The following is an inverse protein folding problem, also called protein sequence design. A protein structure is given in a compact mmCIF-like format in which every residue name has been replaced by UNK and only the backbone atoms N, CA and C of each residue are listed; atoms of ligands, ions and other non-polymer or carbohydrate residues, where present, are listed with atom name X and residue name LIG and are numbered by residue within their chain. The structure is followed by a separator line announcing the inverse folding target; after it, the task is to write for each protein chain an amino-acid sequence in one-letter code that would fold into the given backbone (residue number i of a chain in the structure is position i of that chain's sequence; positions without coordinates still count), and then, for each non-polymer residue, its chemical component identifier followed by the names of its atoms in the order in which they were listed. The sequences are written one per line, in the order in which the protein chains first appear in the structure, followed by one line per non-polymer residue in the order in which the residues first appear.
data_IF_594963266778
#
_entry.id   IF_594963266778
#
_cell.length_a   1.000
_cell.length_b   1.000
_cell.length_c   1.000
_cell.angle_alpha   90.00
_cell.angle_beta   90.00
_cell.angle_gamma   90.00
#
_symmetry.space_group_name_H-M   'P 1'
#
loop_
_entity.id
_entity.type
_entity.pdbx_description
1 polymer ?
#
# COMPACT_ATOMS: atom_id res chain seq x y z
N UNK A 1 9.46 -44.18 38.68
CA UNK A 1 9.74 -45.39 37.92
C UNK A 1 9.21 -45.10 36.20
N UNK A 2 9.57 -44.26 35.37
CA UNK A 2 10.73 -44.08 34.20
C UNK A 2 10.46 -45.43 33.57
N UNK A 3 9.64 -45.21 32.81
CA UNK A 3 10.24 -45.55 30.79
C UNK A 3 9.74 -44.08 30.10
N UNK A 4 11.00 -44.04 29.11
CA UNK A 4 11.45 -42.96 28.86
C UNK A 4 11.31 -43.56 27.03
N UNK A 5 10.35 -43.74 25.79
CA UNK A 5 10.38 -43.94 24.67
C UNK A 5 10.54 -42.88 23.48
N UNK A 6 11.72 -42.12 23.27
CA UNK A 6 12.04 -41.26 22.36
C UNK A 6 12.48 -42.21 21.14
N UNK A 7 11.10 -41.65 20.10
CA UNK A 7 11.28 -42.47 18.27
C UNK A 7 11.87 -41.00 17.84
N UNK A 8 12.94 -41.27 17.82
CA UNK A 8 13.83 -40.45 16.46
C UNK A 8 13.38 -41.22 14.75
N UNK A 9 12.79 -40.11 14.51
CA UNK A 9 12.38 -40.71 12.95
C UNK A 9 13.02 -39.26 12.21
N UNK A 10 14.08 -39.37 11.49
CA UNK A 10 15.26 -39.19 10.40
C UNK A 10 14.52 -39.00 9.25
N UNK A 11 14.02 -38.24 8.51
CA UNK A 11 13.28 -38.46 7.39
C UNK A 11 14.75 -37.11 6.32
N UNK A 12 15.48 -38.42 5.35
CA UNK A 12 16.23 -37.40 4.84
C UNK A 12 15.24 -37.25 3.56
N UNK A 13 14.91 -36.14 2.98
CA UNK A 13 14.85 -36.11 1.34
C UNK A 13 15.40 -35.39 0.58
N UNK A 14 15.91 -36.53 -0.29
CA UNK A 14 17.38 -36.06 -1.32
C UNK A 14 16.70 -34.86 -2.40
N UNK A 15 17.21 -34.18 -2.52
CA UNK A 15 17.12 -33.07 -3.82
C UNK A 15 17.59 -33.28 -4.88
N UNK A 16 16.85 -33.77 -6.47
CA UNK A 16 17.38 -33.87 -7.53
C UNK A 16 17.13 -32.91 -8.14
N UNK A 17 18.20 -31.80 -8.88
CA UNK A 17 18.48 -31.02 -9.67
C UNK A 17 18.32 -31.81 -10.93
N UNK A 18 17.23 -31.96 -11.55
CA UNK A 18 17.53 -32.57 -13.34
C UNK A 18 17.77 -30.87 -13.78
N UNK A 19 18.80 -30.96 -14.58
CA UNK A 19 19.69 -30.28 -15.73
C UNK A 19 19.57 -30.89 -17.45
N UNK A 20 19.57 -30.13 -17.90
CA UNK A 20 19.32 -30.71 -19.82
C UNK A 20 18.48 -30.45 -20.09
N UNK A 21 17.91 -29.92 -21.68
CA UNK A 21 18.75 -29.01 -22.30
C UNK A 21 17.56 -28.60 -23.74
N UNK A 22 18.41 -27.79 -24.33
CA UNK A 22 19.08 -27.67 -25.52
C UNK A 22 17.82 -27.51 -26.69
N UNK A 23 17.91 -26.51 -27.08
CA UNK A 23 17.06 -26.34 -28.38
C UNK A 23 17.58 -25.06 -29.39
N UNK A 24 18.83 -25.23 -29.99
CA UNK A 24 18.81 -24.11 -30.75
C UNK A 24 17.93 -24.01 -32.20
N UNK A 25 17.39 -23.11 -32.75
CA UNK A 25 17.45 -22.64 -34.15
C UNK A 25 17.99 -21.23 -34.28
N UNK A 26 18.96 -20.93 -34.85
CA UNK A 26 19.29 -19.97 -35.85
C UNK A 26 18.45 -19.47 -36.88
N UNK A 27 18.62 -17.84 -37.09
CA UNK A 27 19.08 -17.16 -37.88
C UNK A 27 17.51 -15.87 -38.33
N UNK A 28 17.46 -14.81 -38.19
CA UNK A 28 18.49 -13.78 -39.36
C UNK A 28 18.50 -12.81 -38.66
N UNK A 29 19.70 -12.12 -39.13
CA UNK A 29 20.11 -11.22 -38.80
C UNK A 29 19.83 -10.35 -40.78
N UNK A 30 19.40 -8.80 -40.41
CA UNK A 30 18.90 -7.95 -41.35
C UNK A 30 20.06 -6.77 -40.65
N UNK A 31 21.21 -6.30 -40.95
CA UNK A 31 21.87 -5.35 -40.68
C UNK A 31 21.83 -4.51 -42.06
N UNK A 32 22.05 -2.92 -41.64
CA UNK A 32 22.49 -1.48 -42.36
C UNK A 32 20.67 -0.58 -42.89
N UNK A 33 21.02 0.65 -42.84
CA UNK A 33 22.19 1.30 -43.07
C UNK A 33 21.43 2.56 -42.85
N UNK A 34 21.66 3.69 -41.81
CA UNK A 34 22.57 4.52 -41.73
C UNK A 34 22.13 5.98 -42.29
N UNK A 35 21.94 7.09 -41.48
CA UNK A 35 22.56 8.35 -41.26
C UNK A 35 22.11 9.62 -40.70
N UNK A 36 22.57 10.12 -39.94
CA UNK A 36 22.97 11.90 -40.13
C UNK A 36 21.82 12.20 -39.09
N UNK A 37 22.45 13.52 -38.54
CA UNK A 37 22.36 14.17 -37.14
C UNK A 37 21.87 15.65 -37.56
N UNK A 38 21.71 16.59 -36.95
CA UNK A 38 22.02 17.11 -35.72
C UNK A 38 20.98 17.96 -34.84
N UNK A 39 21.45 18.04 -33.14
CA UNK A 39 21.18 18.87 -32.16
C UNK A 39 20.18 19.82 -32.67
N UNK A 40 19.22 20.03 -31.84
CA UNK A 40 18.56 21.36 -31.75
C UNK A 40 18.81 21.91 -29.95
N UNK A 41 19.38 23.10 -29.65
CA UNK A 41 19.23 23.24 -28.14
C UNK A 41 17.75 23.75 -28.05
N UNK A 42 17.93 23.57 -26.97
CA UNK A 42 16.51 24.17 -26.05
C UNK A 42 17.07 25.59 -25.00
N UNK A 43 17.03 26.43 -26.04
CA UNK A 43 17.56 28.03 -24.89
C UNK A 43 16.26 28.02 -23.87
N UNK A 44 16.77 28.50 -22.62
CA UNK A 44 15.76 29.13 -21.79
C UNK A 44 15.54 30.51 -21.83
N UNK A 45 15.03 31.17 -21.37
CA UNK A 45 14.33 32.72 -20.99
C UNK A 45 12.96 32.64 -20.69
N UNK A 46 12.57 32.57 -19.55
CA UNK A 46 12.53 33.73 -18.48
C UNK A 46 11.12 34.92 -19.23
N UNK A 47 9.69 34.97 -18.86
CA UNK A 47 8.72 35.82 -18.69
C UNK A 47 8.94 36.46 -17.66
N UNK A 48 8.81 38.02 -18.07
CA UNK A 48 9.14 39.16 -17.22
C UNK A 48 8.06 39.57 -16.88
N UNK A 49 7.44 39.91 -15.77
CA UNK A 49 6.41 40.20 -14.93
C UNK A 49 5.84 41.60 -15.41
N UNK A 50 4.93 42.09 -15.85
CA UNK A 50 4.37 43.75 -16.08
C UNK A 50 2.93 43.68 -15.08
N UNK A 51 2.90 44.76 -14.47
CA UNK A 51 1.74 45.46 -13.52
C UNK A 51 0.50 45.90 -14.38
N UNK A 52 -0.45 45.68 -13.78
CA UNK A 52 -0.69 46.77 -12.87
C UNK A 52 -1.63 46.65 -11.77
N UNK A 53 -1.38 47.26 -10.52
CA UNK A 53 -2.01 47.67 -9.65
C UNK A 53 -3.56 48.79 -10.06
N UNK A 54 -4.61 48.74 -9.66
CA UNK A 54 -5.23 49.89 -9.25
C UNK A 54 -5.82 49.87 -7.44
N UNK A 55 -5.03 51.09 -7.42
CA UNK A 55 -5.28 51.63 -5.71
C UNK A 55 -6.87 51.59 -5.61
N UNK A 56 -7.76 51.38 -4.27
CA UNK A 56 -8.84 51.56 -4.08
C UNK A 56 -9.21 51.15 -2.30
N UNK A 57 -9.66 51.65 -1.75
CA UNK A 57 -10.07 52.49 -0.83
C UNK A 57 -10.34 51.26 0.39
N UNK A 58 -10.23 51.59 1.44
CA UNK A 58 -10.84 50.73 2.90
C UNK A 58 -12.64 51.11 2.92
N UNK A 59 -13.51 49.91 2.92
CA UNK A 59 -14.26 49.98 3.76
C UNK A 59 -15.14 48.79 4.74
N UNK A 60 -14.84 49.62 5.84
CA UNK A 60 -14.90 48.76 7.10
C UNK A 60 -16.53 48.61 6.82
N UNK A 61 -17.25 47.44 6.24
CA UNK A 61 -18.78 47.06 6.25
C UNK A 61 -18.71 45.72 7.75
N UNK A 62 -19.87 46.42 8.32
CA UNK A 62 -19.59 44.65 10.09
C UNK A 62 -19.74 43.15 8.30
N UNK A 63 -19.37 42.28 8.58
CA UNK A 63 -18.97 40.88 7.78
C UNK A 63 -20.33 40.34 8.81
N UNK A 64 -21.14 39.76 8.04
CA UNK A 64 -21.97 38.87 8.67
C UNK A 64 -21.41 37.91 9.66
N UNK A 65 -21.53 37.20 11.26
CA UNK A 65 -21.09 36.06 11.63
C UNK A 65 -20.95 34.91 10.34
N UNK A 66 -19.93 34.72 10.13
CA UNK A 66 -19.79 33.58 9.39
C UNK A 66 -19.83 32.06 10.49
N UNK A 67 -20.87 31.79 10.52
CA UNK A 67 -21.22 30.11 10.82
C UNK A 67 -19.94 29.91 10.46
N UNK A 68 -18.78 29.58 11.41
CA UNK A 68 -17.92 28.35 10.48
C UNK A 68 -18.61 26.97 11.19
N UNK A 69 -18.89 26.54 9.41
CA UNK A 69 -19.05 24.92 9.59
C UNK A 69 -17.82 24.33 9.55
N UNK A 70 -17.18 23.14 10.86
CA UNK A 70 -16.29 23.02 11.13
C UNK A 70 -15.64 22.01 9.54
N UNK A 71 -14.67 22.28 9.41
CA UNK A 71 -13.45 21.69 8.45
C UNK A 71 -14.22 20.41 8.48
N UNK A 72 -14.43 19.24 7.41
CA UNK A 72 -14.53 17.61 7.45
C UNK A 72 -13.23 17.10 7.86
N UNK A 73 -13.87 16.14 9.18
CA UNK A 73 -12.98 15.57 9.83
C UNK A 73 -11.88 14.61 8.90
N UNK A 74 -10.28 14.71 9.03
CA UNK A 74 -10.19 13.45 7.85
C UNK A 74 -10.08 11.83 8.27
N UNK A 75 -10.68 10.78 7.53
CA UNK A 75 -10.51 9.31 8.26
C UNK A 75 -9.42 9.49 9.17
N UNK A 76 -8.64 9.64 8.90
CA UNK A 76 -7.00 9.59 9.34
C UNK A 76 -6.89 9.91 11.03
N UNK A 77 -7.59 11.04 10.99
CA UNK A 77 -7.46 11.81 12.13
C UNK A 77 -8.78 11.20 13.15
N UNK A 78 -10.33 10.43 12.66
CA UNK A 78 -11.14 9.20 13.45
C UNK A 78 -10.44 8.50 13.75
N UNK A 79 -9.20 7.29 13.11
CA UNK A 79 -8.88 6.24 12.75
C UNK A 79 -8.00 6.45 14.36
N UNK A 80 -7.45 7.79 14.50
CA UNK A 80 -6.35 8.05 15.07
C UNK A 80 -7.33 8.07 16.77
N UNK A 81 -8.42 8.70 17.08
CA UNK A 81 -8.64 8.97 17.79
C UNK A 81 -9.30 7.15 18.12
N UNK A 82 -10.20 6.83 17.50
CA UNK A 82 -10.60 5.58 18.04
C UNK A 82 -9.39 4.11 18.76
N UNK A 83 -8.55 4.38 17.78
CA UNK A 83 -7.23 3.88 18.73
C UNK A 83 -6.23 4.17 19.10
N UNK A 84 -6.35 5.19 19.95
CA UNK A 84 -6.26 6.03 21.53
C UNK A 84 -7.19 5.22 22.60
N UNK A 85 -8.43 5.33 22.15
CA UNK A 85 -9.71 4.82 22.70
C UNK A 85 -9.46 3.22 23.23
N UNK A 86 -9.27 2.45 22.27
CA UNK A 86 -8.99 1.20 22.20
C UNK A 86 -7.73 0.10 21.31
N UNK A 87 -6.51 0.27 21.33
CA UNK A 87 -5.65 0.11 20.34
C UNK A 87 -5.54 -1.67 20.52
N UNK A 88 -6.61 -2.36 20.90
CA UNK A 88 -6.64 -3.87 21.39
C UNK A 88 -6.97 -4.50 19.59
N UNK A 89 -6.02 -5.33 19.30
CA UNK A 89 -5.91 -6.58 18.52
C UNK A 89 -7.75 -7.19 18.51
N UNK A 90 -8.46 -7.45 17.45
CA UNK A 90 -9.57 -7.60 17.53
C UNK A 90 -10.54 -6.92 17.92
N UNK A 91 -10.13 -5.43 18.23
CA UNK A 91 -11.28 -4.85 18.65
C UNK A 91 -11.80 -3.90 17.23
N UNK A 92 -13.45 -3.86 17.23
CA UNK A 92 -13.78 -3.50 16.12
C UNK A 92 -13.37 -1.82 15.71
N UNK A 93 -13.36 -1.17 14.86
CA UNK A 93 -13.02 0.18 13.96
C UNK A 93 -13.85 0.43 13.02
N UNK A 94 -14.34 1.71 13.05
CA UNK A 94 -14.99 1.96 11.54
C UNK A 94 -13.71 3.09 10.84
N UNK A 95 -13.62 2.76 9.91
CA UNK A 95 -13.00 3.12 8.66
C UNK A 95 -14.09 3.74 7.49
N UNK A 96 -13.81 4.83 7.00
CA UNK A 96 -14.93 5.41 6.07
C UNK A 96 -16.02 4.60 6.21
N UNK A 97 -17.08 5.30 7.28
CA UNK A 97 -18.37 4.51 7.46
C UNK A 97 -18.44 2.89 7.44
N UNK A 98 -17.45 2.16 7.06
CA UNK A 98 -17.46 1.01 7.41
C UNK A 98 -16.91 0.03 8.64
N UNK A 99 -17.66 -1.18 8.90
CA UNK A 99 -16.86 -1.54 10.16
C UNK A 99 -16.21 -2.78 10.05
N UNK A 100 -15.30 -2.39 10.52
CA UNK A 100 -13.73 -2.75 9.98
C UNK A 100 -13.54 -3.70 12.04
N UNK A 101 -12.08 -4.61 11.83
CA UNK A 101 -11.45 -5.08 12.48
C UNK A 101 -10.30 -5.21 13.02
N UNK A 102 -9.60 -4.38 13.69
CA UNK A 102 -7.81 -4.01 14.29
C UNK A 102 -7.31 -5.63 14.10
N UNK A 103 -6.24 -5.94 12.96
CA UNK A 103 -5.59 -6.95 13.07
C UNK A 103 -4.30 -7.00 13.24
N UNK A 104 -3.70 -5.22 13.32
CA UNK A 104 -2.58 -5.07 13.68
C UNK A 104 -2.51 -3.94 14.24
N UNK A 105 -1.44 -3.47 14.95
CA UNK A 105 -1.13 -2.31 16.01
C UNK A 105 0.46 -2.49 15.56
N UNK A 106 0.80 -1.16 15.07
CA UNK A 106 1.68 -0.38 15.60
C UNK A 106 2.84 -1.50 15.11
N UNK A 107 3.14 -1.90 13.58
CA UNK A 107 3.82 -2.86 13.02
C UNK A 107 5.36 -2.33 12.35
N UNK A 108 5.26 -1.07 12.39
CA UNK A 108 6.59 0.12 11.14
C UNK A 108 5.82 0.06 9.75
N UNK A 109 6.79 0.33 9.41
CA UNK A 109 6.80 0.25 7.75
C UNK A 109 5.91 1.60 7.62
N UNK A 110 6.06 2.52 8.78
CA UNK A 110 4.71 3.99 8.19
C UNK A 110 3.29 3.08 8.34
N UNK A 111 3.28 2.29 9.09
CA UNK A 111 1.70 1.81 9.79
C UNK A 111 1.77 1.48 10.95
N UNK A 112 0.60 2.32 11.63
CA UNK A 112 -0.12 2.58 12.98
C UNK A 112 -1.13 1.23 13.28
N UNK A 113 -1.69 0.70 12.31
CA UNK A 113 -3.22 0.07 11.60
C UNK A 113 -2.99 -0.49 10.68
N UNK A 114 -3.25 -1.93 10.83
CA UNK A 114 -4.03 -3.28 9.42
C UNK A 114 -5.30 -3.38 9.98
N UNK A 115 -6.35 -2.98 9.55
CA UNK A 115 -7.99 -3.75 9.42
C UNK A 115 -7.88 -4.26 8.61
N UNK A 116 -9.25 -5.43 8.72
CA UNK A 116 -9.53 -6.47 8.15
C UNK A 116 -11.36 -5.47 8.16
N UNK A 117 -11.75 -5.48 6.39
CA UNK A 117 -13.03 -5.61 6.41
C UNK A 117 -14.29 -6.40 6.66
N UNK A 118 -15.59 -6.34 6.75
CA UNK A 118 -16.21 -7.59 6.95
C UNK A 118 -16.27 -8.98 6.69
N UNK A 119 -16.04 -9.02 5.38
CA UNK A 119 -15.55 -10.37 4.15
C UNK A 119 -14.36 -10.61 4.80
N UNK A 120 -13.32 -10.17 5.58
CA UNK A 120 -11.49 -10.43 5.36
C UNK A 120 -11.74 -11.01 6.67
N UNK A 121 -11.04 -12.18 7.14
CA UNK A 121 -10.78 -12.19 7.91
C UNK A 121 -9.10 -11.91 8.71
N UNK A 122 -8.53 -11.28 9.82
CA UNK A 122 -7.10 -10.89 10.17
C UNK A 122 -5.98 -11.77 9.72
N UNK A 123 -6.33 -12.61 9.77
CA UNK A 123 -5.01 -13.13 9.26
C UNK A 123 -5.17 -13.12 8.03
N UNK A 124 -6.37 -12.98 6.84
CA UNK A 124 -5.88 -12.72 5.13
C UNK A 124 -5.58 -11.13 5.62
N UNK A 125 -5.79 -10.32 6.18
CA UNK A 125 -5.09 -8.96 6.13
C UNK A 125 -3.59 -8.93 6.32
N UNK A 126 -3.22 -9.63 7.42
CA UNK A 126 -1.90 -9.97 7.48
C UNK A 126 -1.08 -10.08 6.36
N UNK A 127 -1.62 -11.14 5.88
CA UNK A 127 -0.83 -11.66 4.55
C UNK A 127 -0.92 -10.75 3.43
N UNK A 128 -1.56 -9.80 3.61
CA UNK A 128 -1.89 -8.57 2.26
C UNK A 128 -1.15 -7.83 2.58
N UNK A 129 -0.87 -7.43 4.29
CA UNK A 129 0.41 -6.45 4.72
C UNK A 129 1.70 -6.85 4.33
N UNK A 130 2.05 -8.28 4.50
CA UNK A 130 3.13 -9.28 4.52
C UNK A 130 3.61 -8.91 3.43
N UNK A 131 2.60 -9.23 2.33
CA UNK A 131 2.91 -9.45 0.79
C UNK A 131 3.56 -7.45 0.54
N UNK A 132 2.54 -6.81 0.91
CA UNK A 132 3.12 -5.62 0.71
C UNK A 132 4.42 -5.26 1.07
N UNK A 133 4.59 -5.36 2.22
CA UNK A 133 6.54 -4.99 2.93
C UNK A 133 7.22 -6.48 2.89
N UNK A 134 7.37 -7.04 1.73
CA UNK A 134 8.05 -8.73 1.24
C UNK A 134 9.18 -8.06 0.54
N UNK A 135 9.19 -6.56 0.18
CA UNK A 135 10.49 -6.57 -0.92
C UNK A 135 11.52 -4.84 0.07
N UNK A 136 10.81 -4.93 0.92
CA UNK A 136 11.01 -3.82 1.71
C UNK A 136 12.03 -3.55 2.49
N UNK A 137 13.32 -3.67 2.40
CA UNK A 137 14.35 -3.95 3.03
C UNK A 137 14.85 -3.44 4.56
N UNK A 138 14.19 -2.13 4.53
CA UNK A 138 14.62 -1.28 5.92
C UNK A 138 12.83 -1.21 6.48
N UNK A 139 12.59 -1.32 7.55
CA UNK A 139 11.23 -1.50 8.84
C UNK A 139 11.09 0.03 8.74
N UNK A 140 12.26 1.16 8.75
CA UNK A 140 11.86 2.49 9.00
C UNK A 140 10.95 3.00 6.74
N UNK A 141 11.00 2.45 5.91
CA UNK A 141 10.78 2.28 4.97
C UNK A 141 8.88 3.02 5.22
N UNK A 142 8.27 3.78 4.35
CA UNK A 142 7.02 3.43 4.56
C UNK A 142 6.29 2.83 2.83
N UNK A 143 5.71 2.21 3.27
CA UNK A 143 5.09 1.03 2.84
C UNK A 143 4.43 2.11 1.39
N UNK A 144 3.56 3.36 1.73
CA UNK A 144 2.99 3.71 0.99
C UNK A 144 4.12 4.42 -0.59
N UNK A 145 5.58 4.56 0.13
CA UNK A 145 6.43 4.55 -1.34
C UNK A 145 7.08 3.84 -2.06
N UNK A 146 6.25 2.41 -2.05
CA UNK A 146 6.74 1.20 -2.39
C UNK A 146 5.21 0.79 -2.73
N UNK A 147 4.25 0.96 -2.81
CA UNK A 147 2.68 0.43 -2.49
C UNK A 147 2.83 -0.25 -3.65
N UNK A 148 2.66 -2.09 -3.86
CA UNK A 148 1.97 -2.93 -5.45
C UNK A 148 1.12 -2.87 -5.16
N UNK A 149 0.53 -2.42 -6.54
CA UNK A 149 -0.71 -2.81 -6.70
C UNK A 149 -0.75 -3.30 -8.75
N UNK A 150 -1.63 -4.66 -8.97
CA UNK A 150 -2.08 -5.60 -7.99
C UNK A 150 -0.87 -6.16 -7.29
N UNK A 151 -1.34 -6.81 -6.40
CA UNK A 151 -1.05 -8.40 -5.94
C UNK A 151 -1.71 -9.48 -5.27
N UNK A 152 -0.66 -10.40 -5.45
CA UNK A 152 -1.05 -11.53 -5.62
C UNK A 152 -1.00 -12.18 -4.15
N UNK A 153 -2.31 -12.63 -3.07
CA UNK A 153 -2.16 -13.18 -2.18
C UNK A 153 -2.66 -14.77 -1.80
N UNK A 154 -1.87 -15.44 -1.06
CA UNK A 154 -2.52 -16.54 -0.50
C UNK A 154 -3.17 -16.65 0.79
N UNK A 155 -4.41 -16.84 0.78
CA UNK A 155 -4.96 -16.97 2.08
C UNK A 155 -4.92 -17.97 2.91
N UNK A 156 -4.31 -17.38 3.86
CA UNK A 156 -3.97 -18.89 4.75
C UNK A 156 -5.25 -19.30 5.61
N UNK A 157 -6.59 -18.89 5.57
CA UNK A 157 -7.87 -19.28 5.84
C UNK A 157 -8.46 -20.24 4.69
N UNK A 158 -8.22 -19.96 3.50
CA UNK A 158 -9.48 -20.64 2.23
C UNK A 158 -8.54 -21.51 1.67
N UNK A 159 -6.73 -21.15 2.00
CA UNK A 159 -5.97 -22.04 0.87
C UNK A 159 -5.76 -21.70 -0.59
N UNK A 160 -6.57 -20.55 -0.98
CA UNK A 160 -6.91 -20.06 -2.36
C UNK A 160 -5.78 -18.41 -2.38
N UNK A 161 -5.45 -18.06 -3.54
CA UNK A 161 -4.60 -16.93 -3.96
C UNK A 161 -5.83 -15.84 -4.22
N UNK A 162 -5.94 -15.22 -4.03
CA UNK A 162 -6.45 -13.62 -4.33
C UNK A 162 -5.70 -12.81 -5.06
N UNK A 163 -6.73 -11.92 -6.22
CA UNK A 163 -5.87 -10.75 -6.89
C UNK A 163 -6.48 -9.67 -5.61
N UNK A 164 -5.35 -8.78 -5.08
CA UNK A 164 -6.05 -7.54 -4.57
C UNK A 164 -5.45 -6.08 -5.52
N UNK A 165 -6.38 -5.13 -5.38
CA UNK A 165 -6.06 -3.91 -6.03
C UNK A 165 -6.27 -2.80 -4.89
N UNK A 166 -4.60 -2.45 -4.62
CA UNK A 166 -4.34 -1.46 -3.39
C UNK A 166 -4.19 -0.25 -4.05
N UNK A 167 -4.53 1.02 -3.21
CA UNK A 167 -4.40 2.33 -3.42
C UNK A 167 -4.38 3.05 -2.23
N UNK A 168 -3.79 4.24 -2.36
CA UNK A 168 -3.76 5.19 -1.15
C UNK A 168 -4.49 6.55 -1.63
N UNK A 169 -5.45 6.57 -0.34
CA UNK A 169 -6.19 8.07 -0.87
C UNK A 169 -5.16 9.01 -0.11
N UNK A 170 -5.49 10.01 -0.49
CA UNK A 170 -5.24 11.72 0.42
C UNK A 170 -5.18 11.83 1.84
N UNK A 171 -5.79 11.26 2.66
CA UNK A 171 -5.70 10.58 3.80
C UNK A 171 -4.60 10.03 4.63
N UNK A 172 -3.91 9.11 3.11
CA UNK A 172 -2.84 8.08 3.95
C UNK A 172 -3.38 6.73 3.85
N UNK A 173 -4.47 6.80 3.77
CA UNK A 173 -5.73 5.20 3.68
C UNK A 173 -5.33 4.58 2.70
N UNK A 174 -4.25 3.48 2.72
CA UNK A 174 -4.32 2.40 1.74
C UNK A 174 -5.51 1.57 2.20
N UNK A 175 -6.21 1.37 0.84
CA UNK A 175 -7.37 0.56 0.99
C UNK A 175 -6.81 -0.85 -0.31
N UNK A 176 -7.20 -1.70 0.11
CA UNK A 176 -6.66 -2.77 -0.56
C UNK A 176 -8.44 -3.70 -1.05
N UNK A 177 -8.72 -3.81 -2.12
CA UNK A 177 -10.35 -4.51 -2.28
C UNK A 177 -9.73 -5.60 -3.31
N UNK A 178 -10.17 -6.37 -3.18
CA UNK A 178 -10.16 -8.01 -4.09
C UNK A 178 -10.86 -9.24 -3.71
N UNK A 179 -10.86 -10.45 -4.68
CA UNK A 179 -11.10 -11.76 -4.80
C UNK A 179 -12.98 -11.27 -4.29
N UNK A 180 -12.98 -11.97 -3.23
CA UNK A 180 -14.73 -12.55 -2.78
C UNK A 180 -14.93 -11.11 -1.82
N UNK A 181 -14.98 -9.97 -2.26
CA UNK A 181 -15.44 -8.54 -1.56
C UNK A 181 -14.15 -8.58 -0.43
N UNK A 182 -13.35 -9.03 -0.40
CA UNK A 182 -12.10 -8.79 0.87
C UNK A 182 -11.70 -7.32 0.76
N UNK A 183 -11.46 -6.98 1.98
CA UNK A 183 -11.46 -5.53 1.95
C UNK A 183 -9.99 -4.93 3.18
N UNK A 184 -9.15 -4.78 2.75
CA UNK A 184 -7.99 -4.71 3.88
C UNK A 184 -7.44 -3.17 4.19
N UNK A 185 -6.93 -2.48 5.22
CA UNK A 185 -7.17 -1.15 5.18
C UNK A 185 -5.83 -1.47 6.01
N UNK A 186 -4.88 -0.26 5.64
CA UNK A 186 -3.69 0.12 6.27
C UNK A 186 -3.28 1.58 6.22
N UNK A 187 -2.96 1.81 7.84
CA UNK A 187 -2.96 3.21 8.07
C UNK A 187 -1.73 3.53 8.89
#
# INVERSE_FOLDING_TARGET
MKRLTISLLAATLTVTLTSCGSGDTDNTATASSEATAPHTVVTTVTETAESPSPKSIPSTAPQPAVTSTPAPVSTSDEIYEQLKTNPSIGAPITINGQQSTVCVYGDGYGLNLVAAGQNTSCEFARAVMDAQIEEIKAEMANVRDHLKSPIDVMSPVTGERYTMQCSTAPSKLITCTGGNNATVYMY
#
